data_IF_136936720205
#
_entry.id   IF_136936720205
#
_cell.length_a   1.000
_cell.length_b   1.000
_cell.length_c   1.000
_cell.angle_alpha   90.00
_cell.angle_beta   90.00
_cell.angle_gamma   90.00
#
_symmetry.space_group_name_H-M   'P 1'
#
loop_
_entity.id
_entity.type
_entity.pdbx_description
1 polymer ?
#
# COMPACT_ATOMS: atom_id res chain seq x y z
N UNK A 1 -13.63 11.52 -16.40
CA UNK A 1 -13.93 12.38 -15.37
C UNK A 1 -12.71 13.00 -14.91
N UNK A 2 -11.47 13.99 -15.97
CA UNK A 2 -10.03 14.09 -15.73
C UNK A 2 -9.89 13.66 -13.79
N UNK A 3 -9.11 12.64 -13.43
CA UNK A 3 -8.08 13.05 -12.51
C UNK A 3 -7.29 13.62 -13.04
N UNK A 4 -7.00 15.11 -13.20
CA UNK A 4 -6.41 16.10 -13.37
C UNK A 4 -4.68 15.72 -13.44
N UNK A 5 -3.82 15.79 -13.89
CA UNK A 5 -2.58 15.87 -13.53
C UNK A 5 -2.68 16.30 -12.42
N UNK A 6 -1.50 15.79 -11.29
CA UNK A 6 -1.37 15.70 -9.71
C UNK A 6 -0.71 17.19 -9.88
N UNK A 7 -1.55 18.40 -9.48
CA UNK A 7 -0.94 19.55 -9.06
C UNK A 7 0.34 19.96 -8.49
N UNK A 8 1.06 18.83 -8.91
CA UNK A 8 2.14 18.92 -7.72
C UNK A 8 3.00 19.95 -7.89
N UNK A 9 2.99 21.06 -9.03
CA UNK A 9 3.55 21.76 -9.24
C UNK A 9 2.30 23.17 -10.01
N UNK A 10 1.99 23.82 -8.99
CA UNK A 10 0.99 24.81 -9.33
C UNK A 10 2.88 25.59 -9.26
N UNK A 11 3.65 25.73 -9.91
CA UNK A 11 4.85 27.01 -10.25
C UNK A 11 4.04 27.76 -10.74
N UNK A 12 3.96 28.89 -9.98
CA UNK A 12 3.32 30.01 -10.55
C UNK A 12 4.71 30.66 -11.73
N UNK A 13 4.24 32.13 -11.99
CA UNK A 13 5.50 32.36 -13.13
C UNK A 13 6.95 32.84 -12.02
N UNK A 14 6.89 32.48 -10.71
CA UNK A 14 8.10 33.15 -9.64
C UNK A 14 8.72 31.37 -9.44
N UNK A 15 8.66 30.36 -10.05
CA UNK A 15 8.79 29.02 -9.75
C UNK A 15 8.32 28.37 -8.21
N UNK A 16 7.80 29.22 -7.85
CA UNK A 16 7.46 28.55 -6.51
C UNK A 16 6.63 27.82 -6.20
N UNK A 17 6.85 26.35 -5.43
CA UNK A 17 5.65 25.64 -5.44
C UNK A 17 4.66 25.61 -4.39
N UNK A 18 3.19 25.40 -4.00
CA UNK A 18 2.81 25.15 -3.36
C UNK A 18 2.68 24.33 -2.05
N UNK A 19 1.68 23.63 -1.79
CA UNK A 19 1.69 23.16 -0.42
C UNK A 19 2.02 21.36 -0.57
N UNK A 20 2.43 21.63 -1.75
CA UNK A 20 2.47 19.74 -2.31
C UNK A 20 3.93 19.99 -2.02
N UNK A 21 4.36 18.36 -1.95
CA UNK A 21 5.62 17.53 -2.35
C UNK A 21 5.62 16.39 -2.75
N UNK A 22 6.76 16.34 -3.52
CA UNK A 22 6.94 14.99 -3.84
C UNK A 22 7.61 14.99 -5.75
N UNK A 23 7.68 14.08 -6.44
CA UNK A 23 8.51 13.85 -7.35
C UNK A 23 7.36 13.64 -8.48
N UNK A 24 7.47 14.41 -9.61
CA UNK A 24 6.79 13.95 -11.29
C UNK A 24 7.81 14.52 -12.18
N UNK A 25 7.10 13.91 -13.47
CA UNK A 25 7.90 14.35 -15.34
C UNK A 25 7.52 15.67 -15.39
N UNK A 26 7.64 16.72 -15.47
CA UNK A 26 7.70 17.69 -16.57
C UNK A 26 7.41 17.07 -17.96
N UNK A 27 8.68 16.85 -18.49
CA UNK A 27 8.79 16.28 -19.92
C UNK A 27 8.91 14.65 -19.45
N UNK A 28 8.36 13.59 -19.66
CA UNK A 28 8.56 12.23 -19.13
C UNK A 28 10.40 11.77 -19.53
N UNK A 29 10.61 11.42 -18.72
CA UNK A 29 12.59 10.69 -19.02
C UNK A 29 13.46 11.51 -19.39
N UNK A 30 13.05 13.20 -19.36
CA UNK A 30 13.65 14.05 -20.10
C UNK A 30 14.20 15.21 -18.47
N UNK A 31 12.70 15.75 -18.15
CA UNK A 31 12.49 16.57 -16.84
C UNK A 31 12.00 16.35 -15.95
N UNK A 32 12.76 15.36 -14.78
CA UNK A 32 12.08 15.26 -13.79
C UNK A 32 11.96 16.92 -12.39
N UNK A 33 11.09 16.76 -11.82
CA UNK A 33 10.77 17.98 -10.75
C UNK A 33 10.91 17.51 -9.57
N UNK A 34 11.91 17.63 -8.54
CA UNK A 34 11.39 17.24 -7.35
C UNK A 34 10.68 18.37 -6.02
N UNK A 35 9.98 18.47 -5.61
CA UNK A 35 9.43 19.53 -4.49
C UNK A 35 9.58 19.02 -3.07
N UNK A 36 10.37 19.76 -2.05
CA UNK A 36 10.98 19.44 -0.69
C UNK A 36 9.99 20.25 0.01
N UNK A 37 10.46 19.41 1.47
CA UNK A 37 9.07 20.32 2.45
C UNK A 37 10.08 21.70 2.23
N UNK A 38 9.13 22.36 3.19
CA UNK A 38 9.46 23.77 3.38
C UNK A 38 9.86 23.54 4.91
N UNK A 39 9.28 22.85 5.68
CA UNK A 39 9.93 22.70 7.04
C UNK A 39 10.96 21.36 6.90
N UNK A 40 12.43 21.69 7.18
CA UNK A 40 13.43 20.41 7.52
C UNK A 40 13.25 20.11 9.14
N UNK A 41 13.59 18.07 9.04
CA UNK A 41 13.74 17.11 10.28
C UNK A 41 12.02 17.10 10.66
N UNK A 42 11.34 16.99 9.59
CA UNK A 42 9.96 16.37 10.10
C UNK A 42 9.78 15.38 10.15
N UNK A 43 9.53 14.46 11.28
CA UNK A 43 9.10 12.90 10.40
C UNK A 43 7.81 12.92 9.83
N UNK A 44 8.14 12.44 8.37
CA UNK A 44 6.99 12.47 7.79
C UNK A 44 5.91 11.18 8.48
N UNK A 45 6.90 10.22 8.43
CA UNK A 45 6.20 8.46 8.72
C UNK A 45 5.70 8.83 10.04
N UNK A 46 5.90 9.60 11.60
CA UNK A 46 4.82 9.80 12.29
C UNK A 46 3.54 10.93 11.61
N UNK A 47 3.72 11.79 11.25
CA UNK A 47 2.81 12.25 10.39
C UNK A 47 1.80 11.42 9.75
N UNK A 48 2.28 10.55 8.85
CA UNK A 48 1.09 9.03 8.17
C UNK A 48 0.91 8.64 8.95
N UNK A 49 1.74 8.04 10.06
CA UNK A 49 0.91 6.98 11.42
C UNK A 49 -0.12 7.76 11.77
N UNK A 50 0.26 8.97 12.03
CA UNK A 50 -1.14 9.61 13.03
C UNK A 50 -2.18 9.91 12.46
N UNK A 51 -2.05 10.12 11.27
CA UNK A 51 -2.97 10.43 10.01
C UNK A 51 -3.70 9.14 9.81
N UNK A 52 -3.34 8.28 9.27
CA UNK A 52 -3.91 7.03 9.32
C UNK A 52 -4.59 6.29 10.32
N UNK A 53 -3.99 6.46 11.69
CA UNK A 53 -4.61 6.40 13.06
C UNK A 53 -6.12 6.47 12.72
N UNK A 54 -6.17 8.19 12.60
CA UNK A 54 -7.44 8.74 12.54
C UNK A 54 -8.22 8.81 11.95
N UNK A 55 -8.23 8.20 10.48
CA UNK A 55 -8.41 8.08 9.38
C UNK A 55 -9.32 6.49 9.56
N UNK A 56 -8.88 5.74 9.96
CA UNK A 56 -9.38 4.49 10.11
C UNK A 56 -10.56 4.64 11.16
N UNK A 57 -10.89 5.14 12.13
CA UNK A 57 -11.98 5.92 13.34
C UNK A 57 -13.04 6.44 12.42
N UNK A 58 -12.59 7.28 11.81
CA UNK A 58 -13.83 8.39 11.39
C UNK A 58 -14.49 7.55 9.92
N UNK A 59 -13.82 6.76 9.03
CA UNK A 59 -14.05 6.14 8.01
C UNK A 59 -14.63 7.05 6.69
N UNK A 60 -13.86 7.90 6.83
CA UNK A 60 -14.27 9.07 5.45
C UNK A 60 -13.48 9.18 4.77
N UNK A 61 -11.82 8.27 4.51
CA UNK A 61 -10.96 8.22 3.55
C UNK A 61 -10.36 9.59 3.50
N UNK A 62 -10.13 10.76 4.11
CA UNK A 62 -9.31 11.50 4.56
C UNK A 62 -7.80 11.36 4.21
N UNK A 63 -7.55 10.39 4.60
CA UNK A 63 -5.87 10.05 4.37
C UNK A 63 -5.59 9.66 2.90
N UNK A 64 -6.95 9.06 1.99
CA UNK A 64 -6.40 8.82 0.57
C UNK A 64 -6.69 9.85 0.06
N UNK A 65 -6.79 11.43 0.48
CA UNK A 65 -7.08 12.25 -0.44
C UNK A 65 -5.60 13.20 -0.21
N UNK A 66 -4.73 12.89 0.86
CA UNK A 66 -3.65 13.48 1.03
C UNK A 66 -2.59 13.41 0.33
N UNK A 67 -2.50 12.10 -0.39
CA UNK A 67 -1.49 11.88 -1.67
C UNK A 67 -1.56 11.28 -2.36
N UNK A 68 -0.73 10.92 -3.50
CA UNK A 68 -1.12 10.18 -4.63
C UNK A 68 0.22 9.54 -5.12
N UNK A 69 0.16 8.63 -5.53
CA UNK A 69 1.49 7.52 -6.19
C UNK A 69 0.85 7.18 -7.61
N UNK A 70 1.47 7.89 -8.78
CA UNK A 70 1.77 7.02 -10.05
C UNK A 70 2.75 6.31 -10.45
N UNK A 71 2.17 5.15 -10.80
CA UNK A 71 3.13 3.68 -11.12
C UNK A 71 2.99 3.37 -12.88
N UNK A 72 2.31 4.68 -13.39
CA UNK A 72 2.31 3.80 -14.84
C UNK A 72 3.50 5.32 -15.43
N UNK A 73 4.00 5.61 -14.67
CA UNK A 73 4.92 7.12 -15.28
C UNK A 73 6.09 5.95 -14.99
N UNK A 74 7.47 6.65 -15.67
CA UNK A 74 8.85 6.18 -15.41
C UNK A 74 9.68 6.05 -14.27
N UNK A 75 9.68 5.75 -13.69
CA UNK A 75 10.49 5.87 -11.80
C UNK A 75 11.63 7.62 -12.54
N UNK A 76 11.67 8.04 -10.92
CA UNK A 76 12.67 9.07 -11.28
C UNK A 76 13.81 8.56 -10.30
N UNK A 77 14.46 8.99 -10.84
CA UNK A 77 16.54 8.79 -9.96
C UNK A 77 16.73 10.02 -9.34
N UNK A 78 16.69 9.77 -7.78
CA UNK A 78 16.78 10.47 -6.51
C UNK A 78 18.00 10.23 -5.76
N UNK A 79 18.61 11.67 -5.03
CA UNK A 79 19.53 11.50 -3.99
C UNK A 79 18.57 11.20 -2.64
N UNK A 80 19.69 10.83 -1.59
CA UNK A 80 19.53 9.84 -0.28
C UNK A 80 18.16 10.70 0.22
N UNK A 81 17.89 12.06 -0.36
CA UNK A 81 16.93 12.18 0.94
C UNK A 81 15.05 12.36 0.68
N UNK A 82 15.48 11.72 -0.79
CA UNK A 82 13.71 11.31 -1.21
C UNK A 82 13.74 9.46 -0.79
N UNK A 83 14.73 8.92 -0.04
CA UNK A 83 14.57 7.30 0.61
C UNK A 83 13.51 7.80 1.77
N UNK A 84 13.39 8.78 2.69
CA UNK A 84 12.82 9.22 3.57
C UNK A 84 11.04 8.75 3.19
N UNK A 85 10.35 8.56 1.93
CA UNK A 85 9.15 8.37 1.49
C UNK A 85 9.55 6.63 0.88
N UNK A 86 10.03 6.43 1.17
CA UNK A 86 9.31 4.57 1.52
C UNK A 86 8.67 4.49 2.65
N UNK A 87 8.87 4.59 3.72
CA UNK A 87 7.58 4.57 4.80
C UNK A 87 6.24 4.96 4.37
N UNK A 88 6.00 5.82 3.32
CA UNK A 88 5.16 6.42 2.86
C UNK A 88 4.13 5.16 1.63
N UNK A 89 5.30 4.47 0.97
CA UNK A 89 4.43 3.46 0.23
C UNK A 89 4.48 2.31 0.77
N UNK A 90 4.80 1.83 1.99
CA UNK A 90 4.55 0.80 2.88
C UNK A 90 3.16 1.04 3.55
N UNK A 91 2.74 2.39 4.29
CA UNK A 91 1.76 2.82 4.49
C UNK A 91 0.16 2.46 3.55
N UNK A 92 1.06 2.85 2.44
CA UNK A 92 0.17 2.85 1.66
C UNK A 92 -0.17 1.53 0.99
N UNK A 93 0.49 0.36 0.49
CA UNK A 93 0.45 -0.43 0.41
C UNK A 93 -0.79 -1.11 1.87
N UNK A 94 -0.31 -0.77 3.04
CA UNK A 94 -1.25 -1.39 4.53
C UNK A 94 -2.61 -1.00 4.08
N UNK A 95 -3.04 0.09 3.72
CA UNK A 95 -4.16 0.70 3.76
C UNK A 95 -4.86 -0.02 2.04
N UNK A 96 -4.45 0.00 1.35
CA UNK A 96 -4.67 -0.72 0.33
C UNK A 96 -5.00 -2.04 0.86
N UNK A 97 -4.16 -2.64 1.59
CA UNK A 97 -4.22 -4.18 2.18
C UNK A 97 -5.61 -4.45 2.67
N UNK A 98 -5.25 -3.54 3.64
CA UNK A 98 -6.45 -3.40 4.61
C UNK A 98 -8.26 -3.42 3.47
N UNK A 99 -7.83 -2.73 2.75
CA UNK A 99 -9.68 -2.34 2.19
C UNK A 99 -9.65 -3.84 0.94
N UNK A 100 -8.53 -4.75 0.60
CA UNK A 100 -8.88 -5.45 0.27
C UNK A 100 -9.19 -7.10 1.19
N UNK A 101 -8.49 -6.81 2.14
CA UNK A 101 -9.30 -7.64 3.97
C UNK A 101 -10.52 -7.47 3.90
N UNK A 102 -10.68 -6.01 3.81
CA UNK A 102 -12.42 -5.94 4.10
C UNK A 102 -13.52 -6.30 2.95
N UNK A 103 -13.06 -6.32 1.95
CA UNK A 103 -14.07 -6.82 0.36
C UNK A 103 -13.81 -7.78 0.48
N UNK A 104 -12.99 -8.80 0.67
CA UNK A 104 -12.37 -10.14 0.67
C UNK A 104 -11.49 -10.74 -0.70
N UNK A 105 -10.82 -11.51 -0.29
CA UNK A 105 -9.82 -11.80 -1.38
C UNK A 105 -10.64 -12.71 -2.66
N UNK A 106 -10.10 -12.41 -3.84
CA UNK A 106 -10.32 -13.09 -5.12
C UNK A 106 -10.24 -14.40 -4.94
N UNK A 107 -10.94 -15.12 -5.24
CA UNK A 107 -11.09 -16.78 -5.68
C UNK A 107 -10.81 -17.32 -7.30
N UNK A 108 -10.05 -18.07 -7.67
CA UNK A 108 -10.40 -18.79 -9.14
C UNK A 108 -10.02 -19.89 -9.09
N UNK A 109 -10.37 -20.56 -9.88
CA UNK A 109 -10.11 -22.06 -10.21
C UNK A 109 -8.42 -22.40 -10.59
N UNK A 110 -7.49 -23.28 -9.76
CA UNK A 110 -5.97 -23.44 -10.05
C UNK A 110 -6.23 -25.11 -10.45
N UNK A 111 -5.83 -24.63 -11.33
CA UNK A 111 -5.45 -26.81 -11.50
C UNK A 111 -4.23 -27.52 -10.51
N UNK A 112 -4.63 -28.12 -10.05
CA UNK A 112 -3.65 -28.98 -9.37
C UNK A 112 -3.49 -30.47 -9.79
N UNK A 113 -2.00 -31.01 -9.26
CA UNK A 113 -1.68 -32.40 -10.03
C UNK A 113 -1.42 -32.65 -8.77
N UNK A 114 -1.65 -34.02 -7.58
CA UNK A 114 -1.89 -34.63 -6.60
C UNK A 114 -1.49 -35.92 -6.45
N UNK A 115 -1.16 -36.86 -5.69
CA UNK A 115 -1.10 -38.27 -5.45
C UNK A 115 -2.29 -38.49 -4.71
N UNK A 116 -2.86 -38.97 -4.89
CA UNK A 116 -4.44 -38.87 -3.70
C UNK A 116 -3.73 -40.56 -2.93
N UNK A 117 -4.53 -40.58 -1.92
CA UNK A 117 -4.46 -42.22 -1.28
C UNK A 117 -5.98 -42.69 -1.51
N UNK A 118 -6.04 -44.10 -1.84
CA UNK A 118 -7.43 -44.67 -2.37
C UNK A 118 -8.73 -43.72 -2.77
N UNK A 119 -8.55 -42.63 -3.63
CA UNK A 119 -9.55 -41.95 -4.31
C UNK A 119 -8.92 -41.72 -5.43
N UNK A 120 -9.70 -41.03 -6.45
CA UNK A 120 -9.62 -40.55 -7.54
C UNK A 120 -10.41 -39.29 -7.89
N UNK A 121 -10.25 -37.97 -8.41
CA UNK A 121 -10.45 -36.99 -8.58
C UNK A 121 -10.09 -36.02 -9.78
N UNK A 122 -10.84 -35.46 -10.71
CA UNK A 122 -10.58 -35.12 -11.99
C UNK A 122 -10.02 -35.74 -12.96
N UNK A 123 -8.88 -35.80 -13.86
CA UNK A 123 -8.15 -36.60 -14.62
C UNK A 123 -6.77 -37.19 -14.45
N UNK A 124 -6.87 -38.55 -14.48
CA UNK A 124 -5.21 -39.47 -14.38
C UNK A 124 -4.55 -38.63 -15.38
N UNK A 125 -3.12 -38.19 -14.24
CA UNK A 125 -1.87 -38.14 -14.75
C UNK A 125 -1.09 -39.64 -15.18
N UNK A 126 -1.27 -40.29 -16.67
CA UNK A 126 -0.90 -41.44 -16.69
C UNK A 126 0.63 -41.68 -16.55
N UNK A 127 1.42 -40.47 -17.15
CA UNK A 127 2.94 -40.19 -17.19
C UNK A 127 3.33 -40.64 -15.75
N UNK A 128 2.62 -39.65 -15.10
CA UNK A 128 3.01 -39.47 -13.53
C UNK A 128 2.70 -40.53 -12.73
N UNK A 129 1.33 -41.11 -12.42
CA UNK A 129 0.85 -42.18 -12.42
C UNK A 129 1.51 -43.56 -12.82
N UNK A 130 2.53 -44.02 -13.76
CA UNK A 130 3.56 -44.56 -14.27
C UNK A 130 4.48 -45.03 -13.48
N UNK A 131 4.88 -43.75 -13.55
CA UNK A 131 6.59 -43.38 -12.28
C UNK A 131 6.23 -43.27 -11.31
N UNK A 132 5.51 -42.40 -10.67
CA UNK A 132 5.34 -42.50 -9.28
C UNK A 132 4.24 -43.50 -8.26
N UNK A 133 3.58 -44.76 -8.89
CA UNK A 133 2.64 -45.52 -8.35
C UNK A 133 2.98 -46.73 -8.99
N UNK A 134 2.74 -46.75 -10.42
CA UNK A 134 3.11 -48.32 -10.93
C UNK A 134 3.89 -48.80 -10.52
N UNK A 135 5.59 -48.52 -11.18
CA UNK A 135 7.19 -48.38 -10.56
C UNK A 135 7.22 -49.27 -9.39
N UNK A 136 6.79 -48.49 -8.72
CA UNK A 136 6.92 -48.37 -6.68
C UNK A 136 5.90 -49.57 -6.48
N UNK A 137 4.95 -49.85 -7.41
CA UNK A 137 4.04 -50.96 -6.61
C UNK A 137 2.63 -50.38 -5.85
N UNK A 138 2.60 -48.90 -5.70
CA UNK A 138 1.57 -48.14 -4.69
C UNK A 138 0.61 -48.67 -5.15
N UNK A 139 -0.55 -49.54 -5.52
CA UNK A 139 -2.04 -49.77 -5.97
C UNK A 139 -2.90 -48.85 -5.53
N UNK A 140 -2.93 -48.36 -4.15
CA UNK A 140 -3.86 -47.98 -3.21
C UNK A 140 -3.48 -45.87 -3.32
N UNK A 141 -2.53 -45.68 -4.71
CA UNK A 141 -2.37 -44.53 -5.13
C UNK A 141 -2.67 -43.98 -6.72
N UNK A 142 -3.29 -42.35 -6.28
CA UNK A 142 -3.44 -41.97 -8.21
C UNK A 142 -2.94 -40.85 -8.17
N UNK A 143 -2.39 -40.57 -9.31
CA UNK A 143 -2.05 -39.07 -9.63
C UNK A 143 -2.94 -38.42 -10.25
N UNK A 144 -3.53 -37.51 -9.57
CA UNK A 144 -4.82 -36.58 -10.62
C UNK A 144 -5.11 -35.43 -10.55
N UNK A 145 -4.99 -35.04 -12.23
CA UNK A 145 -4.73 -33.64 -12.18
C UNK A 145 -6.57 -33.28 -12.07
N UNK A 146 -6.85 -31.61 -11.13
CA UNK A 146 -8.35 -31.26 -11.01
C UNK A 146 -7.97 -29.89 -10.57
N UNK A 147 -9.25 -29.83 -10.63
CA UNK A 147 -9.39 -28.07 -10.29
C UNK A 147 -10.42 -27.66 -9.39
N UNK A 148 -9.32 -26.69 -8.39
CA UNK A 148 -9.72 -26.54 -7.02
C UNK A 148 -10.21 -24.56 -7.05
N UNK A 149 -11.44 -24.33 -6.34
CA UNK A 149 -11.80 -23.01 -6.32
C UNK A 149 -11.37 -22.27 -4.85
N UNK A 150 -9.91 -21.85 -5.25
CA UNK A 150 -9.50 -21.42 -4.07
C UNK A 150 -8.65 -19.93 -3.89
N UNK A 151 -8.73 -19.57 -2.57
CA UNK A 151 -7.74 -18.03 -2.56
C UNK A 151 -6.37 -17.79 -2.83
N UNK A 152 -5.85 -19.09 -2.80
CA UNK A 152 -4.15 -19.48 -2.38
C UNK A 152 -4.34 -19.78 -4.60
N UNK A 153 -4.20 -18.33 -5.00
CA UNK A 153 -3.75 -17.73 -6.09
C UNK A 153 -2.64 -16.83 -6.20
N UNK A 154 -2.08 -16.82 -7.54
CA UNK A 154 -0.79 -16.34 -7.96
C UNK A 154 -0.84 -14.80 -7.23
N UNK A 155 -1.98 -14.18 -8.05
CA UNK A 155 -2.01 -12.68 -7.32
C UNK A 155 -2.33 -12.37 -5.85
N UNK A 156 -2.67 -13.20 -5.10
CA UNK A 156 -3.04 -13.03 -3.28
C UNK A 156 -1.33 -13.36 -2.72
N UNK A 157 -0.76 -14.52 -3.71
CA UNK A 157 0.70 -15.08 -2.86
C UNK A 157 1.41 -13.60 -3.14
N UNK A 158 1.61 -12.89 -4.20
CA UNK A 158 2.28 -11.93 -4.39
C UNK A 158 2.06 -10.70 -3.47
N UNK A 159 0.77 -10.72 -3.68
CA UNK A 159 0.19 -9.56 -2.23
C UNK A 159 0.55 -9.95 -0.96
N UNK A 160 0.73 -11.56 -0.12
CA UNK A 160 1.22 -11.76 1.31
C UNK A 160 2.48 -11.55 1.05
N UNK A 161 3.66 -11.79 0.06
CA UNK A 161 4.79 -11.97 -0.16
C UNK A 161 5.12 -10.37 1.00
N UNK A 162 4.57 -9.72 -0.42
CA UNK A 162 4.88 -8.02 0.05
C UNK A 162 4.29 -7.76 1.52
N UNK A 163 3.50 -7.88 1.51
CA UNK A 163 2.73 -7.71 3.08
C UNK A 163 3.55 -8.16 3.91
N UNK A 164 4.12 -9.66 3.80
CA UNK A 164 5.36 -9.65 5.27
C UNK A 164 6.86 -8.90 4.82
N UNK A 165 6.97 -8.73 3.41
CA UNK A 165 8.15 -7.66 3.60
C UNK A 165 7.77 -6.50 3.98
N UNK A 166 6.34 -5.70 3.42
CA UNK A 166 5.83 -4.41 4.61
C UNK A 166 6.38 -4.65 5.91
N UNK A 167 5.37 -5.82 6.52
CA UNK A 167 6.05 -5.82 7.86
C UNK A 167 7.75 -5.67 8.59
N UNK A 168 8.17 -6.84 8.03
CA UNK A 168 9.56 -6.83 8.68
C UNK A 168 10.94 -5.42 8.26
N UNK A 169 10.00 -4.70 7.19
CA UNK A 169 10.58 -3.32 6.95
C UNK A 169 9.69 -2.03 7.75
N UNK A 170 8.68 -2.09 7.76
CA UNK A 170 7.72 -0.69 8.97
C UNK A 170 8.65 -1.34 10.81
N UNK A 171 9.02 -2.47 10.54
CA UNK A 171 9.23 -2.39 12.54
C UNK A 171 10.92 -2.53 12.41
N UNK A 172 11.42 -2.89 11.29
CA UNK A 172 13.05 -2.21 11.54
C UNK A 172 12.90 -0.27 11.74
N UNK A 173 12.18 0.19 10.53
CA UNK A 173 11.85 1.85 10.52
C UNK A 173 11.40 2.82 11.23
N UNK A 174 10.51 1.86 12.03
CA UNK A 174 9.76 2.11 13.02
C UNK A 174 10.22 2.16 14.11
N UNK A 175 10.61 3.17 15.88
CA UNK A 175 10.83 2.97 16.99
C UNK A 175 9.81 2.01 17.72
N UNK A 176 10.36 0.99 18.22
CA UNK A 176 8.97 0.36 19.12
C UNK A 176 8.39 1.38 20.50
N UNK A 177 7.15 2.16 19.68
CA UNK A 177 6.37 2.58 20.75
C UNK A 177 4.74 2.34 20.65
N UNK A 178 3.58 2.80 21.30
CA UNK A 178 2.52 2.42 20.95
C UNK A 178 1.63 2.64 20.02
N UNK A 179 2.50 3.38 18.61
CA UNK A 179 1.84 3.51 17.24
C UNK A 179 2.49 1.58 16.56
N UNK A 180 3.57 1.83 16.93
CA UNK A 180 4.11 0.75 16.03
C UNK A 180 3.58 -0.47 16.42
N UNK A 181 2.57 -0.85 17.43
CA UNK A 181 1.66 -1.79 17.94
C UNK A 181 0.57 -1.82 17.24
N UNK A 182 0.03 -0.59 17.09
CA UNK A 182 -1.32 -0.38 16.27
C UNK A 182 -1.05 -1.03 14.91
N UNK A 183 -0.09 -0.29 14.21
CA UNK A 183 0.48 -0.42 12.99
C UNK A 183 0.17 -2.44 12.90
N UNK A 184 0.83 -2.90 13.59
CA UNK A 184 1.22 -4.15 14.11
C UNK A 184 -0.07 -5.16 13.60
N UNK A 185 -0.85 -4.60 14.56
CA UNK A 185 -2.33 -4.97 14.68
C UNK A 185 -3.16 -5.36 13.47
N UNK A 186 -3.12 -4.15 13.16
CA UNK A 186 -3.85 -3.96 11.65
C UNK A 186 -3.25 -4.79 10.67
N UNK A 187 -1.97 -4.95 10.71
CA UNK A 187 -1.25 -5.69 9.91
C UNK A 187 -1.76 -7.53 9.88
N UNK A 188 -1.68 -7.73 11.33
CA UNK A 188 -1.96 -8.97 11.71
C UNK A 188 -3.61 -9.34 11.19
N UNK A 189 -4.37 -8.60 11.70
CA UNK A 189 -5.58 -8.53 11.59
C UNK A 189 -6.07 -8.77 10.04
N UNK A 190 -5.21 -7.91 9.16
CA UNK A 190 -4.93 -8.42 7.34
C UNK A 190 -4.58 -9.51 7.08
N UNK A 191 -3.77 -10.11 7.84
CA UNK A 191 -3.16 -11.65 7.68
C UNK A 191 -4.31 -12.89 7.99
N UNK A 192 -5.22 -12.42 9.01
CA UNK A 192 -5.78 -13.52 9.02
C UNK A 192 -6.78 -13.77 7.74
N UNK A 193 -6.97 -12.87 6.67
CA UNK A 193 -7.22 -13.06 5.43
C UNK A 193 -6.93 -13.72 4.21
N UNK A 194 -5.42 -13.89 4.22
CA UNK A 194 -4.47 -15.08 3.87
C UNK A 194 -3.47 -16.20 4.83
N UNK A 195 -4.58 -16.68 5.72
CA UNK A 195 -3.99 -17.81 6.49
C UNK A 195 -4.01 -18.71 5.18
N UNK A 196 -4.98 -19.10 4.33
CA UNK A 196 -4.77 -20.09 3.18
C UNK A 196 -4.01 -19.97 1.98
N UNK A 197 -3.37 -18.53 1.92
CA UNK A 197 -2.47 -18.00 0.89
C UNK A 197 -0.94 -18.66 1.06
N UNK A 198 -0.53 -19.05 0.41
CA UNK A 198 0.97 -19.31 0.32
C UNK A 198 1.91 -18.25 -0.05
N UNK A 199 3.13 -17.45 0.42
CA UNK A 199 3.96 -16.52 -0.02
C UNK A 199 4.99 -17.49 -0.84
N UNK A 200 4.94 -18.27 -1.47
CA UNK A 200 6.22 -18.70 -2.16
C UNK A 200 5.47 -18.79 -3.52
N UNK A 201 6.09 -17.28 -4.21
CA UNK A 201 5.44 -17.11 -5.32
C UNK A 201 6.74 -15.85 -6.06
N UNK A 202 7.18 -16.30 -7.33
CA UNK A 202 7.99 -15.63 -8.40
C UNK A 202 7.11 -14.24 -9.13
N UNK A 203 7.77 -12.90 -8.57
CA UNK A 203 7.15 -11.58 -8.82
C UNK A 203 6.44 -11.51 -10.00
N UNK A 204 7.69 -12.01 -11.40
CA UNK A 204 7.33 -12.38 -12.61
C UNK A 204 6.55 -13.06 -13.39
N UNK A 205 5.76 -14.00 -12.61
CA UNK A 205 5.06 -15.32 -12.67
C UNK A 205 3.60 -14.53 -12.84
N UNK A 206 3.15 -13.32 -11.99
CA UNK A 206 1.98 -12.74 -12.27
C UNK A 206 1.71 -11.62 -12.90
N UNK A 207 1.16 -12.19 -13.67
CA UNK A 207 0.39 -11.50 -15.05
C UNK A 207 -0.29 -10.15 -14.58
N UNK A 208 -0.70 -9.41 -15.08
CA UNK A 208 -1.71 -8.70 -14.83
C UNK A 208 -3.12 -8.99 -15.07
N UNK A 209 -3.80 -8.79 -14.10
CA UNK A 209 -5.78 -9.55 -14.14
C UNK A 209 -6.34 -8.47 -13.95
N UNK A 210 -6.51 -7.73 -15.24
CA UNK A 210 -7.70 -6.88 -15.66
C UNK A 210 -8.66 -7.15 -15.79
N UNK A 211 -9.82 -6.61 -15.65
CA UNK A 211 -11.01 -7.23 -16.12
C UNK A 211 -12.59 -6.46 -15.69
N UNK A 212 -12.51 -6.01 -14.05
CA UNK A 212 -13.60 -5.79 -13.84
C UNK A 212 -13.91 -4.81 -12.54
N UNK A 213 -14.46 -4.07 -12.47
CA UNK A 213 -14.83 -2.23 -12.15
C UNK A 213 -14.74 -2.98 -9.75
N UNK A 214 -14.72 -4.24 -9.96
CA UNK A 214 -15.18 -4.97 -8.91
C UNK A 214 -13.70 -5.18 -8.10
N UNK A 215 -12.44 -5.28 -8.87
CA UNK A 215 -11.24 -5.64 -8.75
C UNK A 215 -10.32 -4.98 -9.10
N UNK A 216 -10.53 -3.16 -9.07
CA UNK A 216 -9.43 -2.02 -9.26
C UNK A 216 -8.69 -2.10 -8.12
N UNK A 217 -9.09 -2.19 -6.90
CA UNK A 217 -7.97 -2.22 -5.93
C UNK A 217 -7.12 -3.72 -5.68
N UNK A 218 -7.56 -4.05 -6.43
CA UNK A 218 -6.51 -5.71 -6.34
C UNK A 218 -4.77 -5.00 -7.74
N UNK A 219 -5.93 -4.60 -8.56
CA UNK A 219 -4.79 -4.09 -9.29
C UNK A 219 -3.56 -2.97 -9.02
N UNK A 220 -4.23 -1.70 -8.14
CA UNK A 220 -3.20 -1.26 -7.85
C UNK A 220 -2.81 -2.21 -6.27
N UNK A 221 -3.33 -2.39 -5.85
CA UNK A 221 -2.38 -3.35 -4.62
C UNK A 221 -1.25 -4.27 -5.08
N UNK A 222 -1.32 -4.79 -6.58
CA UNK A 222 -0.81 -5.28 -7.18
C UNK A 222 0.78 -5.14 -7.81
N UNK A 223 0.29 -4.17 -8.35
CA UNK A 223 1.28 -2.36 -8.83
C UNK A 223 2.10 -2.25 -7.93
N UNK A 224 1.10 -2.11 -6.53
CA UNK A 224 2.33 -1.24 -5.27
C UNK A 224 3.58 -2.50 -5.12
N UNK A 225 2.43 -3.97 -4.97
CA UNK A 225 3.12 -4.85 -4.32
C UNK A 225 4.19 -5.52 -5.05
N UNK A 226 4.55 -4.96 -6.42
CA UNK A 226 5.36 -5.62 -7.54
C UNK A 226 6.87 -4.18 -7.28
N UNK A 227 5.98 -2.91 -6.77
CA UNK A 227 7.43 -1.75 -6.80
C UNK A 227 8.45 -2.52 -4.87
N UNK A 228 7.25 -2.63 -4.47
CA UNK A 228 7.86 -2.77 -2.92
C UNK A 228 9.07 -4.04 -3.31
N UNK A 229 8.52 -5.21 -4.43
CA UNK A 229 9.70 -6.27 -4.24
C UNK A 229 10.84 -5.68 -5.24
N UNK A 230 10.80 -5.24 -6.06
CA UNK A 230 11.44 -5.04 -7.16
C UNK A 230 12.38 -3.61 -6.36
N UNK A 231 12.03 -2.96 -5.88
CA UNK A 231 13.19 -2.38 -5.14
C UNK A 231 13.89 -2.65 -4.36
N UNK A 232 13.50 -3.48 -3.34
CA UNK A 232 14.57 -4.42 -2.36
C UNK A 232 14.90 -5.58 -2.80
N UNK A 233 14.46 -5.81 -3.84
CA UNK A 233 15.67 -6.79 -5.29
C UNK A 233 16.82 -6.43 -5.20
N UNK A 234 16.78 -4.92 -5.64
CA UNK A 234 17.53 -4.73 -6.20
C UNK A 234 18.70 -3.55 -5.30
N UNK A 235 18.25 -3.53 -4.07
CA UNK A 235 18.91 -2.76 -2.90
C UNK A 235 19.68 -4.39 -2.44
N UNK A 236 19.42 -5.31 -2.25
CA UNK A 236 19.90 -6.38 -1.93
C UNK A 236 21.12 -7.14 -2.60
N UNK A 237 20.70 -6.81 -4.32
CA UNK A 237 22.03 -7.01 -5.09
C UNK A 237 22.73 -6.29 -5.80
N UNK A 238 22.03 -4.98 -5.48
CA UNK A 238 23.01 -3.35 -5.64
C UNK A 238 23.64 -2.83 -4.65
N UNK A 239 24.20 -3.33 -3.41
CA UNK A 239 24.89 -2.89 -2.62
C UNK A 239 26.40 -1.49 -3.48
N UNK A 240 26.27 -1.69 -4.14
CA UNK A 240 27.50 -0.91 -4.72
C UNK A 240 26.69 -0.38 -6.32
N UNK A 241 25.54 0.05 -5.96
CA UNK A 241 24.90 1.31 -6.91
C UNK A 241 24.02 2.59 -5.98
N UNK A 242 24.58 3.55 -5.61
CA UNK A 242 23.83 5.06 -5.29
C UNK A 242 22.50 5.15 -5.80
N UNK A 243 22.12 4.59 -6.93
CA UNK A 243 21.21 5.33 -7.20
C UNK A 243 19.65 5.04 -6.73
N UNK A 244 19.30 5.66 -5.88
CA UNK A 244 17.32 5.40 -5.62
C UNK A 244 16.74 5.77 -6.64
N UNK A 245 15.28 5.11 -6.89
CA UNK A 245 14.63 5.34 -8.01
C UNK A 245 13.45 5.49 -6.81
N UNK A 246 12.11 6.49 -7.50
CA UNK A 246 11.06 6.49 -6.69
C UNK A 246 10.01 7.11 -7.63
N UNK A 247 8.96 6.33 -7.57
CA UNK A 247 7.82 6.63 -8.68
C UNK A 247 7.28 8.18 -8.19
N UNK A 248 6.41 8.66 -9.89
CA UNK A 248 5.62 9.59 -9.01
C UNK A 248 4.99 9.87 -8.11
N UNK A 249 5.19 11.01 -7.41
CA UNK A 249 4.23 10.83 -6.52
C UNK A 249 3.50 12.68 -5.99
N UNK A 250 2.76 12.70 -5.40
CA UNK A 250 2.41 14.20 -4.78
C UNK A 250 1.93 13.57 -2.72
N UNK A 251 2.38 14.76 -2.28
CA UNK A 251 1.42 14.38 -0.82
C UNK A 251 1.60 15.84 -0.42
N UNK A 252 0.12 16.52 -0.46
CA UNK A 252 -0.63 17.44 0.40
C UNK A 252 -0.24 17.62 1.79
N UNK A 253 0.84 18.16 1.87
CA UNK A 253 0.97 18.82 3.13
C UNK A 253 0.26 19.60 4.04
N UNK A 254 -1.01 20.23 3.29
CA UNK A 254 -1.63 21.09 4.32
C UNK A 254 -2.41 20.38 4.83
N UNK A 255 -3.03 19.05 4.19
CA UNK A 255 -4.07 18.24 4.52
C UNK A 255 -3.66 17.19 5.51
N UNK A 256 -2.21 16.74 4.96
CA UNK A 256 -1.40 15.75 5.86
C UNK A 256 -0.92 16.51 7.42
N UNK A 257 -1.10 17.50 7.57
CA UNK A 257 -0.49 18.57 8.33
C UNK A 257 -1.75 18.74 9.56
N UNK A 258 -2.75 19.31 8.92
CA UNK A 258 -3.98 18.98 9.57
C UNK A 258 -4.95 17.70 10.53
N UNK A 259 -4.34 16.50 9.66
CA UNK A 259 -4.70 15.12 9.78
C UNK A 259 -3.66 14.60 11.26
N UNK A 260 -2.74 15.43 11.56
CA UNK A 260 -1.46 15.20 12.01
C UNK A 260 -1.92 15.73 13.55
N UNK A 261 -2.60 16.99 13.02
CA UNK A 261 -3.00 18.05 14.39
C UNK A 261 -4.04 17.21 14.76
N UNK A 262 -5.13 17.14 13.58
CA UNK A 262 -6.36 15.95 14.47
C UNK A 262 -6.15 14.72 15.74
N UNK A 263 -5.39 14.14 14.83
CA UNK A 263 -4.72 13.19 15.67
C UNK A 263 -3.94 13.27 17.02
N UNK A 264 -3.36 14.37 16.93
CA UNK A 264 -2.76 14.82 18.82
C UNK A 264 -4.23 15.12 19.05
N UNK A 265 -4.84 16.01 18.71
CA UNK A 265 -5.80 16.87 19.71
C UNK A 265 -7.26 16.00 19.97
N UNK A 266 -7.07 14.79 19.01
CA UNK A 266 -8.23 13.49 19.38
C UNK A 266 -7.58 12.78 20.77
N UNK A 267 -5.93 12.41 20.55
CA UNK A 267 -5.63 11.52 21.54
C UNK A 267 -6.00 12.23 22.81
N UNK A 268 -5.43 14.25 22.76
CA UNK A 268 -6.28 14.89 24.13
C UNK A 268 -7.38 15.20 24.39
N UNK A 269 -8.30 15.31 23.67
CA UNK A 269 -9.72 15.54 23.85
C UNK A 269 -11.21 14.13 23.89
N UNK A 270 -10.48 13.06 22.81
CA UNK A 270 -11.33 12.27 21.99
C UNK A 270 -12.38 13.00 21.45
N UNK A 271 -14.29 12.71 22.10
CA UNK A 271 -14.60 12.88 21.35
C UNK A 271 -15.31 14.57 21.12
N UNK A 272 -14.91 15.20 22.43
CA UNK A 272 -14.94 16.74 22.71
C UNK A 272 -14.46 17.77 21.52
N UNK A 273 -13.26 16.60 20.20
CA UNK A 273 -13.13 17.78 18.95
C UNK A 273 -13.82 16.84 17.93
N UNK A 274 -13.93 18.16 16.82
CA UNK A 274 -14.42 17.45 15.67
C UNK A 274 -13.94 18.37 14.81
N UNK A 275 -13.86 17.55 13.39
CA UNK A 275 -13.00 17.80 12.35
C UNK A 275 -13.51 17.98 11.35
N UNK A 276 -12.96 19.22 10.62
CA UNK A 276 -13.81 19.47 9.06
C UNK A 276 -15.47 19.94 9.29
N UNK A 277 -15.21 20.55 10.37
CA UNK A 277 -16.88 21.11 10.45
C UNK A 277 -17.13 22.04 9.50
N UNK A 278 -18.40 21.17 8.10
CA UNK A 278 -19.24 22.38 7.59
C UNK A 278 -19.44 23.85 7.93
N UNK A 279 -18.85 24.94 6.93
CA UNK A 279 -19.28 26.21 7.77
C UNK A 279 -20.55 26.32 6.61
N UNK A 280 -20.56 27.93 6.70
CA UNK A 280 -21.40 29.06 6.35
C UNK A 280 -20.98 28.78 4.68
N UNK A 281 -21.19 29.05 3.61
CA UNK A 281 -20.69 28.87 2.00
C UNK A 281 -19.83 28.04 1.59
N UNK A 282 -20.21 26.74 1.97
CA UNK A 282 -18.85 25.52 1.35
C UNK A 282 -17.52 26.32 1.92
N UNK A 283 -17.93 26.64 3.18
CA UNK A 283 -16.10 26.83 4.14
C UNK A 283 -16.20 25.74 4.98
N UNK A 284 -14.96 25.37 5.21
CA UNK A 284 -14.82 24.10 6.57
C UNK A 284 -14.29 25.20 7.70
N UNK A 285 -14.44 24.72 8.99
CA UNK A 285 -13.46 24.76 10.22
C UNK A 285 -12.80 23.50 10.09
N UNK A 286 -11.38 23.79 10.53
CA UNK A 286 -10.86 22.49 10.50
C UNK A 286 -10.92 21.89 11.26
N UNK A 287 -10.90 22.44 13.07
CA UNK A 287 -11.47 21.53 14.40
C UNK A 287 -12.22 22.62 15.23
N UNK A 288 -13.17 22.21 15.69
CA UNK A 288 -14.08 22.70 16.71
C UNK A 288 -13.79 22.00 18.11
N UNK A 289 -13.29 22.57 19.42
CA UNK A 289 -13.15 21.94 20.72
C UNK A 289 -15.01 22.24 21.10
N UNK A 290 -15.91 21.33 21.51
CA UNK A 290 -17.13 21.10 22.02
C UNK A 290 -17.21 22.01 23.22
N UNK A 291 -16.54 21.13 24.23
CA UNK A 291 -16.32 21.75 25.64
C UNK A 291 -15.72 23.47 25.92
N UNK A 292 -14.83 23.83 25.01
CA UNK A 292 -14.68 25.20 25.24
C UNK A 292 -14.87 26.01 24.61
N UNK A 293 -15.92 25.75 23.27
CA UNK A 293 -16.25 26.06 22.25
C UNK A 293 -15.17 27.38 21.33
N UNK A 294 -14.43 26.51 21.05
CA UNK A 294 -12.83 26.80 20.37
C UNK A 294 -12.89 26.47 19.10
N UNK A 295 -12.86 27.26 18.24
CA UNK A 295 -12.48 27.04 16.64
C UNK A 295 -10.85 27.44 16.28
N UNK A 296 -9.98 26.16 16.09
CA UNK A 296 -9.17 26.17 16.00
C UNK A 296 -8.48 25.90 14.02
N UNK A 297 -7.62 26.64 13.74
CA UNK A 297 -7.27 26.38 12.55
C UNK A 297 -5.70 25.84 12.38
N UNK A 298 -4.94 24.92 11.42
CA UNK A 298 -3.82 24.47 11.86
C UNK A 298 -3.37 24.93 10.07
N UNK A 299 -2.08 25.69 10.47
CA UNK A 299 -1.43 26.37 9.22
C UNK A 299 0.02 25.77 8.46
N UNK A 300 -0.10 24.87 8.23
CA UNK A 300 1.34 24.41 7.67
C UNK A 300 1.99 25.65 7.11
N UNK A 301 2.78 26.28 7.69
CA UNK A 301 3.89 27.39 7.33
C UNK A 301 5.04 27.15 8.20
N UNK A 302 6.40 27.55 7.03
CA UNK A 302 7.44 27.80 8.24
C UNK A 302 7.28 28.71 9.39
#
# INVERSE_FOLDING_TARGET
>A
SDMGTPQCLAIDSTLTASYYIGATWLVERELPVIVLPKIPNIDYLEMFMAALSVDSKHGEGYFSKCYGIDFDKSPIETTENLSQLTPLLLVHYVTLMEQLARYGLKRDYVIITKNLKNKVKGSLVISQQIKKNIIYQRKNRNVCTYQVYTTDIPANRLLKRALLFAQAMLLKLLPSNKRTGELQARINKIMTAFVNVSDNIEVSAVKYCGGSKLFRYYEQAIKVAKDILHRYDYSLSNISKKNHFTPCFWIDMSRLFELYVYSKLYHAYQDNIRFQVPGYRKTAVDFIHIGERLIIDAKYKP
#
